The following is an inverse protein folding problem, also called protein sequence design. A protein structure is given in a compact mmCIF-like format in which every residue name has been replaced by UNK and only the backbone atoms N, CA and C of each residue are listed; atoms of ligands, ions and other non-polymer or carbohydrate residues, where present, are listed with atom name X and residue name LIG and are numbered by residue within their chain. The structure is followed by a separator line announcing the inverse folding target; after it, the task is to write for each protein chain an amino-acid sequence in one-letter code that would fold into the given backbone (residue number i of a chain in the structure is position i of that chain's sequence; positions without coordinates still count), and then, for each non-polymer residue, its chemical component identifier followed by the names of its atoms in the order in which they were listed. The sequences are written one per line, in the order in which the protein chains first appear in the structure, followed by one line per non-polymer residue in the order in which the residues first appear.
data_IF_504634334363
#
_entry.id   IF_504634334363
#
_cell.length_a   1.000
_cell.length_b   1.000
_cell.length_c   1.000
_cell.angle_alpha   90.00
_cell.angle_beta   90.00
_cell.angle_gamma   90.00
#
_symmetry.space_group_name_H-M   'P 1'
#
loop_
_entity.id
_entity.type
_entity.pdbx_description
1 polymer ?
#
# COMPACT_ATOMS: atom_id res chain seq x y z
N UNK A 1 -17.71 -38.25 31.10
CA UNK A 1 -17.84 -37.30 30.11
C UNK A 1 -18.60 -35.82 30.63
N UNK A 2 -17.83 -35.03 31.30
CA UNK A 2 -18.73 -33.74 31.09
C UNK A 2 -18.20 -32.29 30.57
N UNK A 3 -18.90 -31.93 30.10
CA UNK A 3 -18.89 -30.57 28.88
C UNK A 3 -18.77 -29.55 29.83
N UNK A 4 -18.13 -29.09 30.21
CA UNK A 4 -18.11 -28.07 31.21
C UNK A 4 -18.57 -26.31 30.18
N UNK A 5 -19.19 -25.94 30.55
CA UNK A 5 -20.23 -24.62 30.28
C UNK A 5 -18.99 -23.30 29.79
N UNK A 6 -18.61 -22.98 29.06
CA UNK A 6 -17.76 -21.77 29.09
C UNK A 6 -18.35 -20.23 29.04
N UNK A 7 -18.22 -20.15 29.98
CA UNK A 7 -19.19 -19.07 30.51
C UNK A 7 -18.67 -17.58 29.97
N UNK A 8 -19.15 -16.97 28.65
CA UNK A 8 -18.23 -16.06 27.91
C UNK A 8 -18.83 -15.04 28.20
N UNK A 9 -18.71 -14.73 29.75
CA UNK A 9 -18.69 -13.15 30.44
C UNK A 9 -17.72 -13.07 31.09
N UNK A 10 -16.75 -12.54 30.57
CA UNK A 10 -15.92 -11.91 31.51
C UNK A 10 -15.09 -10.76 30.16
N UNK A 11 -15.65 -9.45 30.35
CA UNK A 11 -14.96 -8.37 29.62
C UNK A 11 -13.28 -8.01 30.53
N UNK A 12 -12.71 -8.91 30.34
CA UNK A 12 -10.81 -8.52 30.52
C UNK A 12 -10.52 -8.11 29.47
N UNK A 13 -10.04 -7.12 29.33
CA UNK A 13 -9.10 -6.77 28.68
C UNK A 13 -8.38 -7.47 27.16
N UNK A 14 -9.49 -7.23 26.28
CA UNK A 14 -8.89 -7.42 24.71
C UNK A 14 -7.60 -6.55 24.36
N UNK A 15 -6.42 -7.85 24.75
CA UNK A 15 -5.19 -7.33 24.23
C UNK A 15 -5.47 -7.01 22.67
N UNK A 16 -4.79 -5.53 22.20
CA UNK A 16 -4.98 -4.97 21.07
C UNK A 16 -4.16 -6.67 20.40
N UNK A 17 -4.49 -7.82 19.47
CA UNK A 17 -2.89 -8.40 18.93
C UNK A 17 -2.76 -7.84 17.85
N UNK A 18 -1.53 -7.03 18.19
CA UNK A 18 -1.18 -6.55 17.57
C UNK A 18 0.65 -7.53 16.21
N UNK A 19 0.19 -7.18 15.07
CA UNK A 19 1.10 -7.44 14.79
C UNK A 19 2.46 -6.35 13.98
N UNK A 20 3.88 -7.31 14.11
CA UNK A 20 4.70 -6.39 13.47
C UNK A 20 5.10 -6.65 12.17
N UNK A 21 4.60 -5.28 11.81
CA UNK A 21 4.90 -5.01 10.02
C UNK A 21 6.68 -5.02 10.15
N UNK A 22 6.59 -4.57 8.34
CA UNK A 22 7.68 -3.89 8.35
C UNK A 22 9.10 -4.56 8.57
N UNK A 23 9.24 -5.58 9.46
CA UNK A 23 10.23 -5.97 10.53
C UNK A 23 11.25 -5.91 8.97
N UNK A 24 12.52 -5.38 9.18
CA UNK A 24 13.60 -5.45 8.44
C UNK A 24 13.97 -7.36 8.03
N UNK A 25 14.92 -7.47 7.21
CA UNK A 25 15.22 -8.82 6.43
C UNK A 25 15.99 -9.51 7.88
N UNK A 26 14.87 -9.94 8.75
CA UNK A 26 15.66 -10.70 9.69
C UNK A 26 15.60 -12.26 9.75
N UNK A 27 14.51 -12.73 8.90
CA UNK A 27 14.69 -14.11 8.07
C UNK A 27 15.72 -14.51 7.57
N UNK A 28 16.37 -13.44 6.62
CA UNK A 28 17.34 -13.89 5.87
C UNK A 28 17.31 -15.20 4.94
N UNK A 29 15.99 -15.25 4.68
CA UNK A 29 16.05 -16.62 3.86
C UNK A 29 16.31 -16.02 2.08
N UNK A 30 16.67 -17.01 1.39
CA UNK A 30 16.47 -16.82 0.19
C UNK A 30 15.29 -16.68 -1.18
N UNK A 31 15.67 -15.56 -1.61
CA UNK A 31 14.13 -15.13 -2.43
C UNK A 31 13.73 -15.93 -3.19
N UNK A 32 12.49 -16.13 -3.51
CA UNK A 32 12.04 -17.14 -4.44
C UNK A 32 12.45 -16.48 -5.76
N UNK A 33 12.71 -17.99 -6.60
CA UNK A 33 13.57 -17.80 -8.17
C UNK A 33 12.84 -16.46 -8.95
N UNK A 34 11.51 -16.32 -9.35
CA UNK A 34 10.99 -15.14 -9.86
C UNK A 34 11.65 -14.18 -9.44
N UNK A 35 11.41 -13.56 -8.11
CA UNK A 35 11.60 -12.11 -7.94
C UNK A 35 13.04 -12.08 -8.65
N UNK A 36 14.19 -12.94 -8.58
CA UNK A 36 15.43 -12.36 -8.88
C UNK A 36 15.78 -12.39 -10.54
N UNK A 37 14.94 -12.98 -11.13
CA UNK A 37 14.53 -12.50 -12.67
C UNK A 37 15.02 -10.89 -12.81
N UNK A 38 15.87 -10.94 -13.57
CA UNK A 38 16.42 -8.86 -14.01
C UNK A 38 15.22 -7.79 -13.83
N UNK A 39 13.88 -8.68 -14.89
CA UNK A 39 12.91 -7.75 -15.08
C UNK A 39 12.32 -7.41 -13.96
N UNK A 40 12.13 -8.14 -12.85
CA UNK A 40 11.52 -7.83 -11.81
C UNK A 40 12.40 -6.94 -10.64
N UNK A 41 13.94 -6.54 -11.12
CA UNK A 41 15.06 -5.73 -10.42
C UNK A 41 14.54 -4.23 -10.33
N UNK A 42 13.60 -3.57 -11.32
CA UNK A 42 13.49 -2.22 -11.54
C UNK A 42 13.51 -1.23 -10.59
N UNK A 43 12.79 -1.74 -9.43
CA UNK A 43 12.49 -1.08 -8.28
C UNK A 43 13.75 -0.86 -7.36
N UNK A 44 14.22 -2.09 -7.41
CA UNK A 44 15.23 -1.81 -6.43
C UNK A 44 16.73 -1.20 -7.28
N UNK A 45 16.80 -1.52 -8.42
CA UNK A 45 17.56 -0.63 -9.05
C UNK A 45 17.78 0.84 -9.52
N UNK A 46 16.48 1.07 -9.29
CA UNK A 46 15.82 2.62 -9.00
C UNK A 46 16.15 3.26 -7.51
N UNK A 47 16.07 2.43 -6.71
CA UNK A 47 16.22 2.79 -4.74
C UNK A 47 18.07 2.77 -4.95
N UNK A 48 18.77 2.21 -5.25
CA UNK A 48 20.17 2.16 -5.57
C UNK A 48 20.26 3.08 -5.93
N UNK A 49 19.85 3.72 -7.43
CA UNK A 49 20.21 5.13 -7.99
C UNK A 49 20.01 5.88 -7.17
N UNK A 50 19.13 6.34 -6.33
CA UNK A 50 18.52 6.96 -5.54
C UNK A 50 19.70 7.64 -4.43
N UNK A 51 20.05 6.09 -3.52
CA UNK A 51 20.93 6.23 -2.69
C UNK A 51 22.05 6.22 -3.07
N UNK A 52 23.26 5.85 -4.34
CA UNK A 52 24.22 6.27 -4.64
C UNK A 52 24.34 7.57 -4.82
N UNK A 53 24.14 8.77 -4.65
CA UNK A 53 23.66 10.32 -4.31
C UNK A 53 24.11 10.54 -3.21
N UNK A 54 26.18 10.68 -3.37
CA UNK A 54 26.94 10.86 -2.51
C UNK A 54 26.18 12.24 -1.18
N UNK A 55 25.49 11.56 -0.15
CA UNK A 55 25.09 12.30 1.22
C UNK A 55 24.50 11.45 2.35
N UNK A 56 25.31 11.61 3.52
CA UNK A 56 24.11 10.85 4.30
C UNK A 56 23.10 11.17 4.67
N UNK A 57 21.98 10.52 4.57
CA UNK A 57 21.07 10.29 4.88
C UNK A 57 20.94 9.74 6.78
N UNK A 58 20.93 11.00 7.42
CA UNK A 58 21.21 10.35 8.90
C UNK A 58 19.67 10.15 9.48
N UNK A 59 18.83 10.42 8.66
CA UNK A 59 17.49 10.31 9.11
C UNK A 59 16.62 8.96 8.72
N UNK A 60 16.83 7.86 8.95
CA UNK A 60 15.51 6.60 8.62
C UNK A 60 14.11 7.69 8.50
N UNK A 61 13.02 7.62 7.13
CA UNK A 61 11.82 8.29 7.27
C UNK A 61 10.62 7.53 7.56
N UNK A 62 9.78 7.80 7.96
CA UNK A 62 8.80 6.56 8.68
C UNK A 62 7.75 5.95 7.54
N UNK A 63 8.44 6.78 6.09
CA UNK A 63 7.53 5.45 5.25
C UNK A 63 9.03 5.62 3.99
N UNK A 64 9.49 4.70 3.59
CA UNK A 64 10.88 4.45 2.71
C UNK A 64 10.52 3.36 1.45
N UNK A 65 10.94 3.63 0.48
CA UNK A 65 10.55 2.16 -0.77
C UNK A 65 11.57 1.33 -0.37
N UNK A 66 12.67 2.10 0.35
CA UNK A 66 13.82 1.31 0.77
C UNK A 66 13.50 0.09 1.89
N UNK A 67 12.20 0.27 2.34
CA UNK A 67 12.25 -0.89 3.30
C UNK A 67 11.17 -1.92 3.04
N UNK A 68 10.55 -1.38 2.06
CA UNK A 68 9.44 -1.96 1.17
C UNK A 68 9.93 -2.81 0.36
N UNK A 69 11.50 -2.83 -0.20
CA UNK A 69 12.34 -3.73 -1.16
C UNK A 69 11.66 -5.36 -0.30
N UNK A 70 12.24 -5.49 0.61
CA UNK A 70 12.26 -6.59 1.71
C UNK A 70 11.56 -6.72 3.05
N UNK A 71 10.86 -6.74 3.31
CA UNK A 71 10.07 -7.08 4.62
C UNK A 71 9.81 -8.78 5.35
N UNK A 72 9.76 -8.41 6.69
CA UNK A 72 9.57 -10.00 7.50
C UNK A 72 7.89 -9.63 7.87
N UNK A 73 7.04 -10.01 8.07
CA UNK A 73 5.78 -10.19 9.23
C UNK A 73 5.44 -10.75 9.81
N UNK A 74 5.48 -10.79 11.09
CA UNK A 74 5.37 -11.46 12.14
C UNK A 74 3.86 -11.40 12.54
N UNK A 75 2.46 -12.36 12.42
CA UNK A 75 1.92 -12.67 12.63
C UNK A 75 1.30 -13.11 14.09
N UNK A 76 0.20 -12.67 14.50
CA UNK A 76 -0.16 -13.13 15.85
C UNK A 76 -1.66 -13.64 15.42
N UNK A 77 -2.20 -14.99 16.00
CA UNK A 77 -3.67 -15.69 15.32
C UNK A 77 -4.95 -14.29 16.16
N UNK A 78 -5.52 -14.64 15.23
CA UNK A 78 -6.93 -13.79 15.15
C UNK A 78 -6.28 -12.42 14.28
N UNK A 79 -5.16 -11.95 14.01
CA UNK A 79 -4.53 -11.00 13.64
C UNK A 79 -5.67 -10.43 12.21
N UNK A 80 -5.79 -9.39 11.93
CA UNK A 80 -6.75 -9.19 10.64
C UNK A 80 -6.13 -7.84 9.85
N UNK A 81 -5.96 -7.95 8.36
CA UNK A 81 -5.97 -6.24 7.50
C UNK A 81 -7.21 -6.59 6.69
N UNK A 82 -7.34 -5.51 6.74
CA UNK A 82 -9.00 -5.20 6.17
C UNK A 82 -8.84 -5.21 4.54
N UNK A 83 -9.59 -4.76 3.81
CA UNK A 83 -9.73 -4.92 2.33
C UNK A 83 -8.62 -3.32 2.02
N UNK A 84 -7.40 -3.62 1.45
CA UNK A 84 -6.64 -3.06 0.85
C UNK A 84 -6.40 -3.09 -0.81
N UNK A 85 -5.12 -2.57 -1.04
CA UNK A 85 -4.30 -2.42 -2.48
C UNK A 85 -2.91 -1.85 -2.19
N UNK A 86 -1.92 -2.47 -2.13
CA UNK A 86 0.01 -2.27 -1.90
C UNK A 86 0.34 -1.36 -2.54
N UNK A 87 0.78 -0.23 -1.68
CA UNK A 87 0.98 1.20 -2.72
C UNK A 87 1.69 0.93 -3.65
N UNK A 88 2.72 -0.13 -4.05
CA UNK A 88 3.52 0.17 -5.13
C UNK A 88 3.39 -1.03 -6.15
N UNK A 89 2.23 -1.41 -5.94
CA UNK A 89 1.36 -2.47 -7.04
C UNK A 89 2.24 -3.63 -7.87
N UNK A 90 2.82 -3.95 -6.87
CA UNK A 90 3.84 -5.30 -7.07
C UNK A 90 4.22 -5.80 -5.95
N UNK A 91 3.78 -6.98 -5.35
CA UNK A 91 4.10 -7.85 -4.17
C UNK A 91 4.30 -8.93 -3.87
N UNK A 92 5.25 -9.81 -3.72
CA UNK A 92 5.51 -10.92 -3.48
C UNK A 92 5.59 -11.16 -1.84
N UNK A 93 5.10 -12.59 -1.77
CA UNK A 93 5.19 -12.93 -0.22
C UNK A 93 5.66 -14.50 -0.01
N UNK A 94 6.22 -15.23 0.92
CA UNK A 94 6.46 -16.11 1.31
C UNK A 94 6.27 -16.51 2.69
N UNK A 95 5.56 -17.72 2.87
CA UNK A 95 5.38 -18.07 4.13
C UNK A 95 6.09 -19.03 4.99
N UNK A 96 7.19 -18.40 5.88
CA UNK A 96 7.84 -19.44 6.76
C UNK A 96 7.88 -20.67 7.48
N UNK A 97 6.76 -19.75 8.22
CA UNK A 97 6.56 -20.71 9.16
C UNK A 97 4.68 -20.26 9.35
N UNK A 98 4.25 -21.13 10.02
CA UNK A 98 2.36 -20.94 10.22
C UNK A 98 1.92 -20.89 8.78
N UNK A 99 0.71 -20.18 8.87
CA UNK A 99 -0.35 -19.91 7.94
C UNK A 99 -0.64 -18.58 7.87
N UNK A 100 -0.94 -18.17 6.47
CA UNK A 100 -1.81 -17.06 6.13
C UNK A 100 -3.19 -16.80 5.23
N UNK A 101 -4.33 -16.52 5.47
CA UNK A 101 -5.66 -16.80 4.31
C UNK A 101 -5.13 -15.37 4.06
N UNK A 102 -5.29 -15.17 2.74
CA UNK A 102 -5.19 -13.87 1.56
C UNK A 102 -6.54 -14.26 0.87
N UNK A 103 -7.38 -12.93 1.22
CA UNK A 103 -8.59 -13.12 0.66
C UNK A 103 -8.29 -11.95 -0.67
N UNK A 104 -8.50 -12.37 -1.49
CA UNK A 104 -8.09 -11.38 -3.19
C UNK A 104 -9.59 -11.28 -3.94
N UNK A 105 -10.17 -9.97 -4.08
CA UNK A 105 -10.67 -9.86 -5.07
C UNK A 105 -10.38 -10.08 -6.65
N UNK A 106 -11.71 -10.85 -7.35
CA UNK A 106 -11.31 -11.03 -8.29
C UNK A 106 -11.92 -10.63 -9.81
N UNK A 107 -11.70 -10.51 -10.50
CA UNK A 107 -13.14 -10.39 -11.45
C UNK A 107 -13.37 -8.54 -11.63
N UNK A 108 -12.78 -7.94 -10.76
CA UNK A 108 -13.17 -6.32 -10.73
C UNK A 108 -13.54 -5.83 -11.63
N UNK A 109 -14.77 -5.27 -11.81
CA UNK A 109 -15.42 -4.29 -13.20
C UNK A 109 -14.96 -2.97 -12.75
N UNK A 110 -15.04 -2.18 -13.30
CA UNK A 110 -15.33 -0.35 -13.11
C UNK A 110 -16.10 0.06 -11.74
N UNK A 111 -17.53 -0.32 -12.11
CA UNK A 111 -18.20 0.23 -11.12
C UNK A 111 -17.60 -0.91 -9.58
N UNK A 112 -17.03 -1.68 -9.68
CA UNK A 112 -16.19 -2.28 -8.33
C UNK A 112 -15.03 -1.20 -7.64
N UNK A 113 -14.59 -0.96 -8.60
CA UNK A 113 -13.23 -0.19 -8.07
C UNK A 113 -13.98 1.05 -7.85
N UNK A 114 -15.10 1.57 -8.35
CA UNK A 114 -15.34 2.93 -7.71
C UNK A 114 -16.21 2.85 -6.33
N UNK A 115 -16.61 1.98 -6.30
CA UNK A 115 -17.49 1.54 -5.08
C UNK A 115 -16.25 1.41 -3.98
N UNK A 116 -14.99 0.40 -4.41
CA UNK A 116 -13.96 0.52 -3.18
C UNK A 116 -13.17 1.81 -3.06
N UNK A 117 -12.93 2.50 -4.14
CA UNK A 117 -12.36 3.86 -3.84
C UNK A 117 -13.31 5.03 -2.80
N UNK A 118 -14.76 4.49 -3.12
CA UNK A 118 -15.44 5.29 -1.64
C UNK A 118 -15.83 4.71 -0.53
N UNK A 119 -15.64 3.39 -0.75
CA UNK A 119 -15.51 2.49 0.90
C UNK A 119 -14.41 2.11 1.37
N UNK A 120 -13.47 2.44 0.50
CA UNK A 120 -11.92 2.08 1.69
C UNK A 120 -11.67 0.57 1.90
N UNK A 121 -11.12 0.73 3.47
CA UNK A 121 -10.98 -0.72 3.63
C UNK A 121 -12.02 -1.11 4.31
N UNK A 122 -13.47 -0.74 4.22
CA UNK A 122 -15.14 -1.60 4.81
C UNK A 122 -15.90 -2.18 3.73
N UNK A 123 -15.19 -1.97 2.46
CA UNK A 123 -15.51 -2.67 1.11
C UNK A 123 -15.54 -3.84 0.95
N UNK A 124 -16.43 -4.34 0.34
CA UNK A 124 -16.50 -6.05 0.66
C UNK A 124 -16.74 -6.26 -1.09
N UNK A 125 -15.99 -7.44 -1.51
CA UNK A 125 -16.36 -8.03 -2.88
C UNK A 125 -18.14 -8.57 -2.91
N UNK A 126 -18.46 -9.02 -2.18
CA UNK A 126 -19.96 -9.39 -2.30
C UNK A 126 -19.70 -10.36 -3.26
N UNK A 127 -19.26 -11.70 -2.87
CA UNK A 127 -19.12 -12.77 -3.73
C UNK A 127 -17.66 -13.27 -4.62
N UNK A 128 -17.17 -11.95 -4.97
CA UNK A 128 -16.20 -11.90 -6.45
C UNK A 128 -14.66 -12.37 -5.00
N UNK A 129 -15.02 -12.55 -4.36
CA UNK A 129 -13.96 -13.20 -3.12
C UNK A 129 -13.16 -14.15 -3.54
N UNK A 130 -12.15 -14.67 -3.73
CA UNK A 130 -11.19 -16.13 -3.41
C UNK A 130 -10.87 -16.13 -2.20
N UNK A 131 -10.54 -17.03 -1.66
CA UNK A 131 -9.50 -17.52 -0.89
C UNK A 131 -8.25 -18.40 -0.62
N UNK A 132 -7.42 -17.93 -0.59
CA UNK A 132 -5.97 -18.53 -0.53
C UNK A 132 -5.39 -18.90 0.49
N UNK A 133 -4.85 -19.95 1.05
CA UNK A 133 -4.66 -20.37 2.16
C UNK A 133 -2.91 -20.56 2.29
N UNK A 134 -1.78 -20.11 2.12
CA UNK A 134 -0.83 -19.96 2.47
C UNK A 134 -0.11 -20.73 3.59
N UNK A 135 0.24 -21.84 3.08
CA UNK A 135 1.41 -23.02 4.05
C UNK A 135 2.41 -22.61 3.87
N UNK A 136 3.02 -22.97 4.90
CA UNK A 136 4.73 -22.93 4.75
C UNK A 136 5.36 -23.22 3.29
N UNK A 137 6.32 -22.59 3.30
CA UNK A 137 6.89 -22.29 1.75
C UNK A 137 6.02 -22.10 0.25
N UNK A 138 4.76 -21.71 1.27
CA UNK A 138 3.67 -21.17 0.12
C UNK A 138 4.50 -19.84 -0.44
N UNK A 139 4.60 -19.28 -1.80
CA UNK A 139 4.40 -18.33 -2.59
C UNK A 139 3.16 -17.91 -3.32
N UNK A 140 3.38 -16.28 -2.80
CA UNK A 140 2.05 -15.70 -3.34
C UNK A 140 2.72 -14.42 -4.45
N UNK A 141 2.76 -14.34 -5.33
CA UNK A 141 2.75 -12.81 -6.25
C UNK A 141 1.63 -12.64 -7.08
N UNK A 142 1.55 -10.86 -6.20
CA UNK A 142 0.53 -9.87 -6.57
C UNK A 142 1.69 -9.44 -7.86
N UNK A 143 1.05 -9.75 -8.93
CA UNK A 143 1.69 -9.15 -10.37
C UNK A 143 2.02 -7.53 -10.40
N UNK A 144 3.25 -7.36 -10.72
CA UNK A 144 3.40 -5.68 -10.89
C UNK A 144 2.78 -4.73 -11.73
N UNK A 145 2.37 -4.05 -11.46
CA UNK A 145 1.16 -3.35 -12.24
C UNK A 145 -0.06 -3.47 -12.36
N UNK A 146 -0.46 -4.95 -11.59
CA UNK A 146 -2.32 -5.10 -11.64
C UNK A 146 -2.12 -4.79 -10.12
N UNK A 147 -3.35 -3.90 -9.85
CA UNK A 147 -4.09 -3.36 -8.35
C UNK A 147 -4.87 -4.78 -8.19
N UNK A 148 -4.40 -5.25 -6.93
CA UNK A 148 -4.74 -6.42 -6.69
C UNK A 148 -5.83 -5.90 -4.95
N UNK A 149 -6.77 -5.89 -5.02
CA UNK A 149 -7.55 -5.78 -3.44
C UNK A 149 -7.79 -6.66 -3.12
N UNK A 150 -7.28 -6.84 -1.54
CA UNK A 150 -6.95 -7.98 -0.82
C UNK A 150 -7.03 -7.65 0.56
N UNK A 151 -7.27 -8.43 1.58
CA UNK A 151 -7.73 -8.74 2.85
C UNK A 151 -6.48 -10.07 3.34
N UNK A 152 -5.98 -9.93 4.30
CA UNK A 152 -5.39 -11.30 4.90
C UNK A 152 -6.00 -11.02 6.48
N UNK A 153 -6.27 -12.92 6.80
CA UNK A 153 -6.14 -12.89 8.11
C UNK A 153 -4.94 -14.11 8.74
N UNK A 154 -4.42 -13.71 10.20
CA UNK A 154 -3.67 -14.66 10.61
C UNK A 154 -4.10 -15.74 10.95
N UNK A 155 -4.66 -17.06 11.17
CA UNK A 155 -5.34 -17.99 12.01
C UNK A 155 -4.25 -18.32 13.05
N UNK A 156 -3.21 -18.32 12.88
CA UNK A 156 -2.37 -18.96 13.72
C UNK A 156 -1.35 -17.81 14.00
N UNK A 157 0.12 -17.90 14.75
CA UNK A 157 1.26 -17.45 14.94
C UNK A 157 2.13 -17.89 13.54
N UNK A 158 2.47 -16.99 13.02
CA UNK A 158 3.30 -17.11 11.43
C UNK A 158 4.60 -16.05 10.97
N UNK A 159 5.12 -16.49 10.51
CA UNK A 159 6.65 -15.29 10.22
C UNK A 159 6.45 -15.38 8.50
N UNK A 160 5.99 -14.15 7.66
CA UNK A 160 6.23 -13.79 6.15
C UNK A 160 6.95 -13.39 6.08
N UNK A 161 8.04 -13.72 4.69
CA UNK A 161 8.62 -12.40 3.84
C UNK A 161 8.15 -12.06 2.67
N UNK A 162 8.29 -11.11 2.49
CA UNK A 162 8.19 -10.61 1.15
C UNK A 162 8.88 -9.42 0.82
N UNK A 163 8.52 -8.75 -0.11
CA UNK A 163 8.43 -7.49 -0.78
C UNK A 163 7.90 -6.88 -1.61
N UNK A 164 8.56 -5.49 -1.97
CA UNK A 164 7.69 -5.05 -3.08
C UNK A 164 8.77 -4.78 -4.62
N UNK A 165 7.79 -5.07 -5.59
CA UNK A 165 8.71 -5.30 -6.67
C UNK A 165 8.39 -4.68 -8.29
N UNK A 166 8.68 -4.12 -8.82
CA UNK A 166 8.16 -3.86 -10.26
C UNK A 166 9.03 -4.30 -11.24
N UNK A 167 8.10 -4.35 -12.65
CA UNK A 167 8.34 -5.42 -13.67
C UNK A 167 9.04 -4.20 -14.86
N UNK A 168 9.73 -4.54 -15.60
CA UNK A 168 10.59 -3.44 -16.56
C UNK A 168 9.63 -3.15 -17.35
N UNK A 169 8.62 -4.44 -17.89
CA UNK A 169 7.65 -4.39 -19.03
C UNK A 169 6.05 -4.19 -18.59
N UNK A 170 5.94 -3.97 -17.61
CA UNK A 170 4.58 -3.01 -17.22
C UNK A 170 4.59 -1.91 -16.03
N UNK A 171 5.67 -1.04 -16.62
CA UNK A 171 5.64 0.14 -16.40
C UNK A 171 4.57 1.21 -16.20
N UNK A 172 3.92 1.42 -17.76
CA UNK A 172 2.83 2.07 -17.71
C UNK A 172 1.78 1.79 -16.80
N UNK A 173 1.09 0.72 -16.49
CA UNK A 173 0.56 -0.41 -15.48
C UNK A 173 0.88 0.47 -14.07
N UNK A 174 2.04 -0.13 -14.12
CA UNK A 174 2.59 0.28 -12.68
C UNK A 174 2.17 2.02 -12.04
N UNK A 175 2.56 2.72 -13.14
CA UNK A 175 2.20 4.11 -13.14
C UNK A 175 0.38 4.73 -12.70
N UNK A 176 -0.14 4.29 -13.68
CA UNK A 176 -1.67 3.91 -13.47
C UNK A 176 -2.14 3.77 -12.31
N UNK A 177 -1.46 2.13 -11.11
CA UNK A 177 -1.61 2.36 -9.90
C UNK A 177 -1.18 2.85 -9.48
N UNK A 178 0.08 3.40 -9.43
CA UNK A 178 0.63 4.65 -8.32
C UNK A 178 -0.54 6.00 -8.25
N UNK A 179 -0.83 6.29 -9.83
CA UNK A 179 -1.60 7.10 -10.03
C UNK A 179 -3.19 7.15 -9.04
N UNK A 180 -3.65 5.86 -9.69
CA UNK A 180 -5.00 5.60 -8.52
C UNK A 180 -5.19 5.51 -7.39
N UNK A 181 -4.00 4.93 -6.90
CA UNK A 181 -3.53 5.03 -5.22
C UNK A 181 -3.28 6.32 -4.69
N UNK A 182 -2.65 7.11 -5.40
CA UNK A 182 -2.35 8.50 -5.45
C UNK A 182 -4.18 9.39 -4.92
N UNK A 183 -4.83 8.81 -6.00
CA UNK A 183 -6.35 9.47 -6.05
C UNK A 183 -7.57 8.84 -5.06
N UNK A 184 -6.76 7.74 -4.77
CA UNK A 184 -8.19 6.75 -3.93
C UNK A 184 -7.15 6.18 -2.41
N UNK A 185 -6.14 7.57 -1.40
CA UNK A 185 -5.81 6.84 -0.72
C UNK A 185 -6.13 6.16 0.50
N UNK A 186 -7.67 6.25 0.75
CA UNK A 186 -8.36 5.41 1.53
C UNK A 186 -8.29 3.45 1.19
N UNK A 187 -7.90 3.45 0.06
CA UNK A 187 -7.97 2.36 -0.47
C UNK A 187 -6.29 1.45 -0.19
N UNK A 188 -5.53 2.06 0.12
CA UNK A 188 -4.39 1.20 0.95
C UNK A 188 -3.87 1.56 2.17
N UNK A 189 -3.44 0.84 2.97
CA UNK A 189 -2.81 1.07 4.60
C UNK A 189 -1.79 1.65 4.54
N UNK A 190 -0.98 1.71 3.95
CA UNK A 190 0.22 2.60 3.51
C UNK A 190 0.36 3.96 3.45
N UNK A 191 1.10 4.93 3.80
CA UNK A 191 1.18 6.15 3.47
C UNK A 191 2.11 5.85 2.49
N UNK A 192 1.69 7.15 0.72
CA UNK A 192 2.59 7.59 -0.11
C UNK A 192 3.99 7.81 0.56
N UNK A 193 4.94 7.26 0.02
CA UNK A 193 6.36 6.42 0.67
C UNK A 193 7.37 8.41 0.10
N UNK A 194 8.19 8.85 1.08
CA UNK A 194 8.71 10.09 0.64
C UNK A 194 9.36 10.03 -0.49
N UNK A 195 10.52 8.98 -0.56
CA UNK A 195 10.96 8.90 -1.62
C UNK A 195 10.28 8.85 -2.87
N UNK A 196 9.23 8.55 -3.11
CA UNK A 196 8.79 8.05 -4.48
C UNK A 196 8.81 8.80 -5.59
N UNK A 197 8.61 10.77 -5.44
CA UNK A 197 9.03 11.19 -6.19
C UNK A 197 10.65 11.66 -7.02
N UNK A 198 11.50 11.12 -5.86
CA UNK A 198 12.79 10.32 -6.11
C UNK A 198 12.89 9.66 -7.65
N UNK A 199 11.87 8.10 -7.06
CA UNK A 199 12.01 7.14 -7.64
C UNK A 199 11.17 7.33 -8.87
N UNK A 200 10.44 8.55 -9.36
CA UNK A 200 9.75 8.78 -10.67
C UNK A 200 11.14 9.42 -11.21
N UNK A 201 11.66 10.34 -10.72
CA UNK A 201 12.80 10.93 -11.46
C UNK A 201 13.91 10.20 -11.62
N UNK A 202 14.16 9.32 -11.09
CA UNK A 202 15.12 8.11 -11.56
C UNK A 202 14.69 7.56 -12.95
N UNK A 203 13.29 6.55 -12.33
CA UNK A 203 12.56 6.12 -13.53
C UNK A 203 12.11 6.93 -14.63
N UNK A 204 12.25 8.16 -14.66
CA UNK A 204 12.49 9.01 -16.30
C UNK A 204 13.50 9.13 -16.86
N UNK A 205 14.90 9.08 -15.81
CA UNK A 205 15.78 9.11 -16.55
C UNK A 205 16.57 7.81 -17.12
N UNK A 206 15.82 6.66 -16.46
CA UNK A 206 16.68 5.31 -16.94
C UNK A 206 15.33 5.11 -18.70
N UNK A 207 14.48 5.62 -18.18
CA UNK A 207 13.61 5.04 -19.61
C UNK A 207 14.03 6.13 -21.22
N UNK A 208 14.68 7.08 -20.74
CA UNK A 208 15.46 8.10 -21.81
C UNK A 208 16.56 7.44 -21.98
N UNK A 209 17.70 6.88 -20.74
CA UNK A 209 18.57 6.33 -21.40
C UNK A 209 18.40 4.95 -22.07
N UNK A 210 17.42 3.64 -21.73
CA UNK A 210 17.21 2.79 -22.69
C UNK A 210 15.99 2.70 -23.66
N UNK A 211 15.41 4.00 -23.74
CA UNK A 211 14.78 3.96 -25.10
C UNK A 211 15.00 5.19 -25.62
N UNK A 212 16.17 5.63 -25.22
CA UNK A 212 16.74 7.04 -26.23
C UNK A 212 17.49 6.11 -27.23
N UNK A 213 18.09 4.77 -26.53
CA UNK A 213 18.71 3.87 -27.49
C UNK A 213 18.39 2.82 -28.59
N UNK A 214 17.02 3.11 -28.01
CA UNK A 214 16.20 2.75 -29.54
C UNK A 214 15.52 3.30 -30.11
N UNK A 215 16.18 3.70 -31.23
CA UNK A 215 15.77 4.95 -32.30
C UNK A 215 14.69 3.62 -33.18
N UNK A 216 14.22 3.11 -32.62
CA UNK A 216 13.04 2.07 -33.38
C UNK A 216 12.00 3.27 -33.71
N UNK A 217 11.57 2.83 -35.18
CA UNK A 217 10.61 3.90 -35.67
C UNK A 217 9.20 2.71 -35.08
N UNK A 218 9.15 2.05 -34.20
CA UNK A 218 8.30 1.12 -33.84
C UNK A 218 7.11 1.55 -33.07
N UNK A 219 5.63 1.18 -33.61
CA UNK A 219 5.00 1.89 -33.00
C UNK A 219 4.84 1.74 -31.93
N UNK A 220 4.92 0.77 -31.57
CA UNK A 220 4.89 0.17 -30.09
C UNK A 220 5.76 0.47 -28.74
N UNK A 221 6.94 0.58 -29.15
CA UNK A 221 7.94 1.39 -28.44
C UNK A 221 7.36 3.00 -28.19
N UNK A 222 6.74 3.50 -29.31
CA UNK A 222 6.91 5.05 -29.17
C UNK A 222 5.55 4.97 -28.33
N UNK A 223 4.35 4.41 -28.54
CA UNK A 223 3.39 4.30 -27.67
C UNK A 223 3.52 4.08 -26.29
N UNK A 224 4.43 3.17 -26.29
CA UNK A 224 5.01 2.69 -24.38
C UNK A 224 5.98 3.99 -23.85
N UNK A 225 6.14 4.06 -24.46
CA UNK A 225 7.59 5.66 -23.84
C UNK A 225 6.24 6.78 -23.56
N UNK A 226 5.62 6.99 -24.43
CA UNK A 226 4.17 7.95 -24.65
C UNK A 226 3.50 7.57 -23.23
N UNK A 227 2.92 6.63 -23.20
CA UNK A 227 2.34 6.08 -22.02
C UNK A 227 3.66 6.21 -20.76
N UNK A 228 4.23 5.70 -20.66
CA UNK A 228 5.35 6.25 -19.61
C UNK A 228 5.50 7.92 -19.15
N UNK A 229 5.73 8.36 -20.00
CA UNK A 229 6.04 10.17 -19.86
C UNK A 229 4.66 10.74 -19.24
N UNK A 230 3.60 10.18 -19.92
CA UNK A 230 2.14 10.78 -19.39
C UNK A 230 2.06 10.39 -18.50
N UNK A 231 2.32 8.65 -18.06
CA UNK A 231 1.69 8.54 -16.35
C UNK A 231 2.74 8.91 -15.45
N UNK A 232 4.22 9.72 -15.83
CA UNK A 232 5.24 10.38 -14.68
C UNK A 232 4.55 11.94 -14.88
N UNK A 233 3.85 12.65 -15.81
CA UNK A 233 3.20 13.99 -16.20
C UNK A 233 1.93 13.87 -14.95
N UNK A 234 0.82 12.70 -14.93
CA UNK A 234 -0.05 12.72 -14.11
C UNK A 234 0.18 12.64 -12.62
N UNK A 235 0.98 11.42 -12.00
CA UNK A 235 1.84 11.49 -11.05
C UNK A 235 2.29 12.90 -10.08
N UNK A 236 2.99 13.37 -11.11
CA UNK A 236 3.88 14.87 -10.70
C UNK A 236 2.60 15.93 -10.31
N UNK A 237 1.31 15.66 -11.37
CA UNK A 237 0.13 16.56 -11.48
C UNK A 237 -0.59 16.33 -10.01
N UNK A 238 -0.69 14.97 -8.99
CA UNK A 238 -0.76 14.99 -8.17
C UNK A 238 -0.49 16.23 -7.07
N UNK A 239 0.59 16.41 -6.81
CA UNK A 239 0.72 17.59 -6.11
C UNK A 239 0.11 18.94 -5.72
N UNK A 240 0.44 19.44 -4.70
CA UNK A 240 -0.54 20.91 -4.66
C UNK A 240 1.09 21.94 -4.71
N UNK A 241 0.60 23.50 -4.99
CA UNK A 241 0.96 24.42 -4.66
C UNK A 241 1.00 25.37 -3.46
N UNK A 242 0.18 24.87 -2.32
CA UNK A 242 -0.39 25.62 -1.28
C UNK A 242 1.08 25.97 -0.11
N UNK A 243 0.60 27.43 0.38
CA UNK A 243 2.07 27.98 0.76
C UNK A 243 1.83 27.86 2.55
N UNK A 244 1.10 27.50 3.04
CA UNK A 244 1.47 27.44 4.48
C UNK A 244 0.72 26.37 5.30
N UNK A 245 -0.40 25.56 4.67
CA UNK A 245 -0.95 24.48 5.05
C UNK A 245 -2.28 24.33 4.51
N UNK A 246 -2.44 23.21 3.77
CA UNK A 246 -3.43 22.27 2.87
C UNK A 246 -4.69 22.48 3.80
N UNK A 247 -4.89 22.21 5.32
CA UNK A 247 -5.78 22.05 5.85
C UNK A 247 -6.97 23.49 6.12
N UNK A 248 -5.62 24.55 6.24
CA UNK A 248 -6.49 25.69 6.03
C UNK A 248 -6.66 26.30 4.82
N UNK A 249 -6.62 26.02 3.95
CA UNK A 249 -7.05 26.51 2.28
C UNK A 249 -7.97 25.38 2.11
N UNK A 250 -8.80 26.90 1.74
CA UNK A 250 -10.14 26.34 1.07
C UNK A 250 -10.02 26.03 -0.85
N UNK A 251 -8.80 26.28 -0.92
CA UNK A 251 -8.48 26.16 -2.21
C UNK A 251 -7.53 24.88 -2.56
N UNK A 252 -7.03 24.28 -1.58
CA UNK A 252 -5.88 23.63 -1.90
C UNK A 252 -6.81 22.12 -2.55
N UNK A 253 -6.49 21.59 -3.35
CA UNK A 253 -6.97 20.40 -4.23
C UNK A 253 -6.50 19.20 -3.43
N UNK A 254 -5.52 19.26 -2.56
CA UNK A 254 -5.51 17.62 -1.83
C UNK A 254 -6.92 17.70 -0.86
N UNK A 255 -7.09 18.63 -0.42
CA UNK A 255 -8.45 18.69 0.15
C UNK A 255 -9.56 18.65 -0.24
N UNK A 256 -9.39 19.25 -1.62
CA UNK A 256 -10.95 19.50 -2.36
C UNK A 256 -11.46 18.22 -2.91
N UNK A 257 -10.22 17.20 -3.21
CA UNK A 257 -10.52 15.76 -3.77
C UNK A 257 -10.06 15.27 -2.68
N UNK A 258 -10.45 15.41 -1.11
CA UNK A 258 -10.17 14.22 0.23
C UNK A 258 -8.90 13.53 0.11
N UNK A 259 -7.45 14.29 -0.55
CA UNK A 259 -6.38 13.45 -0.19
C UNK A 259 -5.37 14.10 0.60
N UNK A 260 -4.75 13.40 1.43
CA UNK A 260 -3.57 13.56 2.14
C UNK A 260 -2.51 13.90 1.10
N UNK A 261 -1.51 14.93 1.60
CA UNK A 261 -0.52 15.90 1.14
C UNK A 261 0.26 14.88 0.69
N UNK A 262 0.77 14.57 -0.77
CA UNK A 262 2.47 13.53 -0.63
C UNK A 262 3.59 14.21 -0.76
N UNK A 263 4.60 13.63 -1.28
CA UNK A 263 5.63 14.00 -1.26
C UNK A 263 5.86 15.05 -2.18
N UNK A 264 5.05 14.99 -3.44
CA UNK A 264 5.05 16.04 -4.17
C UNK A 264 4.35 17.53 -4.21
N UNK A 265 3.72 17.66 -3.05
CA UNK A 265 3.45 18.76 -2.41
C UNK A 265 4.53 19.91 -2.17
N UNK A 266 4.91 21.01 -2.71
CA UNK A 266 5.93 21.47 -2.64
C UNK A 266 6.16 22.81 -1.19
N UNK A 267 5.15 23.10 -0.96
CA UNK A 267 5.19 24.51 -0.08
C UNK A 267 4.46 24.52 1.16
N UNK A 268 4.31 23.33 1.56
CA UNK A 268 4.01 23.21 3.33
C UNK A 268 4.94 22.52 3.72
N UNK A 269 5.72 22.44 4.79
CA UNK A 269 6.46 20.95 5.78
C UNK A 269 5.69 20.08 5.55
N UNK A 270 6.86 19.13 5.11
CA UNK A 270 6.53 17.69 4.62
C UNK A 270 5.77 17.05 6.18
N UNK A 271 4.52 16.63 5.92
CA UNK A 271 3.40 16.23 6.95
C UNK A 271 4.72 15.86 7.63
N UNK A 272 5.05 15.71 8.78
CA UNK A 272 5.41 14.78 9.86
C UNK A 272 4.06 13.84 10.33
N UNK A 273 4.32 12.53 10.03
CA UNK A 273 2.93 11.92 11.00
C UNK A 273 2.04 12.45 11.85
N UNK A 274 1.20 12.80 11.97
CA UNK A 274 0.04 13.26 13.11
C UNK A 274 0.91 12.25 13.87
N UNK A 275 1.17 12.99 15.10
CA UNK A 275 0.94 11.85 16.23
C UNK A 275 -0.39 11.37 16.64
N UNK A 276 -0.41 10.45 17.07
CA UNK A 276 -1.99 10.16 16.96
C UNK A 276 -1.87 10.86 17.82
N UNK A 277 -3.14 12.12 18.61
CA UNK A 277 -3.51 12.67 19.66
C UNK A 277 -4.60 11.82 20.23
N UNK A 278 -5.01 11.08 21.20
CA UNK A 278 -5.93 10.57 22.10
C UNK A 278 -6.77 11.59 21.93
N UNK A 279 -8.44 11.48 21.42
CA UNK A 279 -9.33 12.11 21.68
C UNK A 279 -9.45 13.69 22.27
N UNK A 280 -9.96 14.74 21.47
CA UNK A 280 -10.47 15.48 21.96
C UNK A 280 -11.58 16.40 21.32
N UNK A 281 -12.52 15.97 20.76
CA UNK A 281 -14.45 16.70 20.96
C UNK A 281 -15.75 16.44 19.69
N UNK A 282 -16.44 15.11 20.39
CA UNK A 282 -17.98 15.40 20.30
C UNK A 282 -18.60 16.55 20.52
N UNK A 283 -19.43 16.72 18.84
CA UNK A 283 -20.04 17.56 19.25
C UNK A 283 -21.85 17.24 20.07
N UNK A 284 -21.76 18.11 20.91
CA UNK A 284 -22.96 18.45 21.95
C UNK A 284 -23.91 18.19 20.70
N UNK A 285 -24.62 16.85 20.64
CA UNK A 285 -26.79 17.18 21.13
C UNK A 285 -27.05 16.82 20.06
N UNK A 286 -27.66 15.94 19.05
CA UNK A 286 -29.04 15.79 19.04
C UNK A 286 -29.60 14.32 19.36
N UNK A 287 -30.92 14.21 20.23
CA UNK A 287 -31.79 13.29 20.70
C UNK A 287 -32.74 12.89 19.82
N UNK A 288 -32.59 12.13 19.08
CA UNK A 288 -33.37 11.04 18.43
C UNK A 288 -33.63 9.73 19.00
N UNK A 289 -34.34 9.00 19.37
CA UNK A 289 -34.51 8.10 19.79
C UNK A 289 -34.71 7.29 18.63
N UNK A 290 -34.51 5.93 18.07
CA UNK A 290 -35.22 4.99 17.90
C UNK A 290 -34.37 3.58 18.41
N UNK A 291 -34.98 2.72 18.61
CA UNK A 291 -34.68 1.39 19.19
C UNK A 291 -34.11 0.25 17.33
N UNK A 292 -33.41 -0.78 18.10
CA UNK A 292 -32.68 -1.44 17.73
C UNK A 292 -31.75 -1.29 16.46
N UNK A 293 -30.40 -1.55 16.94
CA UNK A 293 -29.63 -1.72 16.00
C UNK A 293 -28.16 -0.62 16.98
N UNK A 294 -27.06 -2.31 16.77
CA UNK A 294 -26.10 -2.15 17.75
C UNK A 294 -24.74 -1.07 16.77
N UNK A 295 -24.60 -0.04 17.51
CA UNK A 295 -23.35 0.66 17.19
C UNK A 295 -22.08 0.50 17.31
N UNK A 296 -21.18 -0.11 16.07
CA UNK A 296 -19.95 -0.73 15.94
C UNK A 296 -19.19 0.91 16.08
N UNK A 297 -18.75 1.69 17.01
CA UNK A 297 -17.83 2.36 17.21
C UNK A 297 -16.49 1.88 16.26
N UNK A 298 -16.06 2.86 15.22
CA UNK A 298 -14.74 2.79 14.69
C UNK A 298 -13.57 2.98 15.91
N UNK A 299 -13.07 2.08 16.25
CA UNK A 299 -12.00 2.65 17.03
C UNK A 299 -10.47 2.06 16.27
N UNK A 300 -9.73 3.73 15.35
CA UNK A 300 -8.63 3.01 14.85
C UNK A 300 -7.30 2.50 15.61
N UNK A 301 -6.52 1.66 15.09
CA UNK A 301 -5.07 1.90 14.79
C UNK A 301 -4.21 3.07 14.86
#
# INVERSE_FOLDING_TARGET
MAVSKLDLTSSDSATRVSNALNLGRMARADEPLLTRLPRFRLLSTLVDRLNGVVGKNEVAKPADIESSLHFNLLGFSGAFSRSHVDYLVGTWVRCLFGSKVWMIASQMQEEDWQRFARDGCNWSPEGKGRILVLEQDDVLLMPPGLRTVHAVLTPEPSLVEGGMLWDEVTIPQILEGLLWIGKNQACTNEPVAYQLPGIIDALEQWAEQFLDTSSSEDEQDVEYTSAVRDGIRALRALGCACGLRCESSADCICKREQRRCTSWCLRHPLLQPREMRDDESAPRGARTKNKDGGSFYCMHD
#
